data_IF_577272716483
#
_entry.id   IF_577272716483
#
_cell.length_a   1.000
_cell.length_b   1.000
_cell.length_c   1.000
_cell.angle_alpha   90.00
_cell.angle_beta   90.00
_cell.angle_gamma   90.00
#
_symmetry.space_group_name_H-M   'P 1'
#
loop_
_entity.id
_entity.type
_entity.pdbx_description
1 polymer ?
#
# COMPACT_ATOMS: atom_id res chain seq x y z
N UNK A 1 -13.34 -9.82 8.43
CA UNK A 1 -11.99 -9.45 7.93
C UNK A 1 -11.43 -8.16 8.13
N UNK A 2 -12.26 -7.01 7.44
CA UNK A 2 -12.03 -6.16 8.24
C UNK A 2 -11.39 -5.15 9.15
N UNK A 3 -12.23 -5.90 10.09
CA UNK A 3 -11.57 -5.09 11.61
C UNK A 3 -10.51 -6.00 12.41
N UNK A 4 -9.70 -6.96 11.81
CA UNK A 4 -8.45 -7.51 11.65
C UNK A 4 -7.37 -6.70 11.30
N UNK A 5 -7.90 -6.28 10.00
CA UNK A 5 -6.57 -5.11 9.49
C UNK A 5 -6.55 -4.09 9.95
N UNK A 6 -7.53 -3.73 10.16
CA UNK A 6 -7.74 -1.77 10.87
C UNK A 6 -6.78 -1.85 11.95
N UNK A 7 -6.43 -2.81 12.89
CA UNK A 7 -5.22 -2.65 14.24
C UNK A 7 -3.88 -3.04 13.83
N UNK A 8 -3.89 -3.22 12.25
CA UNK A 8 -2.48 -2.95 11.65
C UNK A 8 -1.52 -1.75 11.27
N UNK A 9 -2.65 -0.63 10.64
CA UNK A 9 -2.62 0.49 10.85
C UNK A 9 -2.65 1.63 11.66
N UNK A 10 -2.64 0.88 12.91
CA UNK A 10 -2.63 1.65 14.01
C UNK A 10 -1.32 2.35 14.41
N UNK A 11 0.07 2.64 13.70
CA UNK A 11 0.85 3.20 13.57
C UNK A 11 0.78 4.66 13.05
N UNK A 12 1.77 5.37 12.75
CA UNK A 12 2.01 6.57 12.39
C UNK A 12 2.12 6.40 10.89
N UNK A 13 1.12 7.34 10.68
CA UNK A 13 0.73 7.61 9.18
C UNK A 13 2.13 9.10 9.00
N UNK A 14 2.97 8.46 7.15
CA UNK A 14 3.95 9.12 6.80
C UNK A 14 3.73 9.69 5.91
N UNK A 15 3.73 10.98 5.35
CA UNK A 15 3.84 11.07 3.95
C UNK A 15 5.35 12.07 3.82
N UNK A 16 5.79 11.34 2.31
CA UNK A 16 7.00 12.65 2.61
C UNK A 16 7.03 13.39 1.17
N UNK A 17 7.76 14.55 1.09
CA UNK A 17 8.05 15.32 0.12
C UNK A 17 9.29 14.67 -0.49
N UNK A 18 9.27 14.52 -1.89
CA UNK A 18 10.61 13.79 -2.82
C UNK A 18 10.56 14.92 -4.03
N UNK A 19 11.49 16.11 -3.80
CA UNK A 19 11.50 17.33 -4.51
C UNK A 19 10.51 17.83 -4.90
N UNK A 20 9.95 18.10 -5.64
CA UNK A 20 8.39 19.10 -5.65
C UNK A 20 6.92 17.89 -5.64
N UNK A 21 7.22 16.88 -5.53
CA UNK A 21 6.06 15.83 -4.90
C UNK A 21 6.02 15.90 -3.52
N UNK A 22 4.56 15.16 -3.18
CA UNK A 22 4.54 14.95 -1.76
C UNK A 22 3.68 13.32 -2.09
N UNK A 23 4.32 12.48 -1.57
CA UNK A 23 4.30 11.09 -1.79
C UNK A 23 3.51 10.29 -0.54
N UNK A 24 2.52 9.92 -0.65
CA UNK A 24 2.14 8.37 0.41
C UNK A 24 2.85 7.37 0.26
N UNK A 25 3.65 7.01 1.17
CA UNK A 25 4.86 5.71 0.10
C UNK A 25 4.42 4.05 1.18
N UNK A 26 3.18 3.84 0.12
CA UNK A 26 2.76 2.44 0.81
C UNK A 26 3.98 1.00 0.70
N UNK A 27 3.92 0.64 1.82
CA UNK A 27 4.73 -0.43 1.86
C UNK A 27 4.34 -1.44 0.56
N UNK A 28 5.90 -2.12 0.04
CA UNK A 28 6.22 -2.68 -0.98
C UNK A 28 5.86 -2.07 -2.19
N UNK A 29 5.54 -0.73 -2.50
CA UNK A 29 5.59 0.38 -3.93
C UNK A 29 6.33 1.37 -3.68
N UNK A 30 7.57 0.60 -2.96
CA UNK A 30 8.51 1.38 -3.11
C UNK A 30 9.25 2.53 -1.94
N UNK A 31 8.60 1.93 -0.96
CA UNK A 31 8.08 3.30 0.10
C UNK A 31 10.09 3.19 1.03
N UNK A 32 10.77 2.22 0.83
CA UNK A 32 12.23 2.22 0.89
C UNK A 32 12.76 2.95 0.77
N UNK A 33 13.07 3.07 -0.85
CA UNK A 33 13.58 4.28 -1.66
C UNK A 33 12.68 5.40 -1.52
N UNK A 34 12.01 5.60 -1.32
CA UNK A 34 11.11 7.04 -1.27
C UNK A 34 11.57 7.69 -0.17
N UNK A 35 11.41 7.08 1.32
CA UNK A 35 12.21 7.47 2.31
C UNK A 35 13.91 7.49 2.44
N UNK A 36 13.97 7.04 1.87
CA UNK A 36 15.82 7.22 1.79
C UNK A 36 16.16 8.39 0.81
N UNK A 37 14.90 8.69 0.32
CA UNK A 37 15.50 10.17 -0.52
C UNK A 37 14.61 11.82 -0.48
N UNK A 38 14.14 11.44 0.88
CA UNK A 38 13.08 12.44 1.12
C UNK A 38 13.68 13.69 1.32
N UNK A 39 12.74 14.39 1.30
CA UNK A 39 13.40 15.79 1.54
C UNK A 39 13.22 16.51 2.85
N UNK A 40 11.79 16.16 3.02
CA UNK A 40 10.32 16.20 4.36
C UNK A 40 10.23 14.85 4.39
N UNK A 41 9.57 14.87 5.39
CA UNK A 41 8.29 14.19 6.66
C UNK A 41 7.27 14.70 7.27
N UNK A 42 6.05 14.18 6.80
CA UNK A 42 5.03 15.10 7.69
C UNK A 42 4.82 13.62 8.23
N UNK A 43 4.16 13.47 9.73
CA UNK A 43 3.73 12.33 10.39
C UNK A 43 2.46 12.74 10.72
N UNK A 44 1.32 12.07 10.70
CA UNK A 44 0.19 12.16 11.71
C UNK A 44 -1.12 13.25 10.91
N UNK A 45 -0.85 14.26 12.24
CA UNK A 45 -1.80 15.72 12.21
C UNK A 45 -0.96 16.42 11.16
N UNK A 46 -0.05 16.42 10.81
CA UNK A 46 0.89 17.61 9.80
C UNK A 46 0.68 17.10 8.49
N UNK A 47 0.39 15.76 8.17
CA UNK A 47 -0.59 15.72 6.60
C UNK A 47 -1.51 16.51 6.30
N UNK A 48 -1.82 17.22 6.82
CA UNK A 48 -3.47 18.21 6.46
C UNK A 48 -3.02 19.73 6.35
N UNK A 49 -1.39 19.61 6.37
CA UNK A 49 -0.57 20.83 5.61
C UNK A 49 -0.73 20.43 4.33
N UNK A 50 -0.48 19.18 3.87
CA UNK A 50 -0.03 18.98 2.39
C UNK A 50 -1.45 19.16 1.59
N UNK A 51 -1.42 20.16 0.03
CA UNK A 51 -1.81 19.87 -0.85
C UNK A 51 -2.36 19.09 -1.52
N UNK A 52 -1.56 18.29 -2.10
CA UNK A 52 -1.82 16.96 -3.13
C UNK A 52 -0.97 16.10 -2.54
N UNK A 53 -1.42 14.72 -2.62
CA UNK A 53 -1.19 13.06 -2.42
C UNK A 53 -0.66 12.97 -3.46
N UNK A 54 0.70 12.11 -3.94
CA UNK A 54 0.46 10.62 -4.90
C UNK A 54 0.66 9.81 -4.00
N UNK A 55 -0.15 8.56 -4.69
CA UNK A 55 -0.03 7.65 -4.28
C UNK A 55 0.43 6.46 -5.37
N UNK A 56 1.33 6.08 -4.77
CA UNK A 56 2.29 4.81 -6.26
C UNK A 56 1.28 3.56 -5.62
N UNK A 57 0.31 3.24 -6.79
CA UNK A 57 -0.06 1.67 -6.71
C UNK A 57 0.55 1.08 -7.60
N UNK A 58 0.91 -0.27 -7.12
CA UNK A 58 1.58 -1.73 -7.79
C UNK A 58 0.48 -2.71 -8.16
N UNK A 59 0.72 -2.93 -9.18
CA UNK A 59 -0.24 -4.51 -9.14
C UNK A 59 -0.54 -5.64 -7.73
N UNK A 60 -1.77 -5.53 -7.79
CA UNK A 60 -2.01 -6.82 -6.45
C UNK A 60 -0.97 -7.41 -5.87
N UNK A 61 -1.02 -8.45 -7.03
CA UNK A 61 -0.79 -10.00 -7.00
C UNK A 61 0.66 -9.66 -6.92
N UNK A 62 1.16 -8.76 -7.33
CA UNK A 62 2.83 -8.90 -7.71
C UNK A 62 3.27 -7.97 -6.34
N UNK A 63 2.64 -7.27 -5.71
CA UNK A 63 2.83 -6.62 -4.28
C UNK A 63 2.45 -7.56 -3.41
N UNK A 64 1.33 -8.39 -3.20
CA UNK A 64 1.17 -9.47 -2.03
C UNK A 64 2.45 -10.01 -2.03
N UNK A 65 2.64 -10.75 -3.11
CA UNK A 65 3.86 -12.02 -3.19
C UNK A 65 5.04 -11.17 -2.67
N UNK A 66 5.30 -10.10 -2.74
CA UNK A 66 6.44 -10.02 -2.65
C UNK A 66 6.24 -9.30 -1.25
N UNK A 67 5.26 -8.76 -0.71
CA UNK A 67 5.09 -8.51 0.95
C UNK A 67 5.63 -9.91 1.86
N UNK A 68 4.89 -10.60 1.09
CA UNK A 68 4.80 -12.11 1.52
C UNK A 68 6.19 -13.09 1.82
N UNK A 69 6.53 -13.00 0.75
CA UNK A 69 8.30 -13.39 0.17
C UNK A 69 9.33 -12.54 1.69
N UNK A 70 9.27 -11.35 1.93
CA UNK A 70 9.93 -10.78 3.03
C UNK A 70 9.68 -10.96 3.96
N UNK A 71 8.52 -11.17 4.42
CA UNK A 71 7.97 -11.37 5.68
C UNK A 71 8.61 -12.52 5.72
N UNK A 72 8.40 -13.83 5.42
CA UNK A 72 8.72 -15.41 5.29
C UNK A 72 10.55 -15.00 5.49
N UNK A 73 11.31 -14.62 4.52
CA UNK A 73 12.70 -14.44 4.98
C UNK A 73 12.90 -13.58 6.13
N UNK A 74 12.42 -12.62 6.81
CA UNK A 74 12.61 -12.16 7.74
C UNK A 74 12.40 -12.62 9.00
N UNK A 75 11.38 -13.68 9.09
CA UNK A 75 11.01 -14.62 10.17
C UNK A 75 11.83 -15.85 10.09
N UNK A 76 12.36 -16.14 9.22
CA UNK A 76 12.65 -18.09 8.49
C UNK A 76 11.50 -18.36 8.56
N UNK A 77 10.24 -18.49 7.32
CA UNK A 77 9.33 -19.26 7.58
C UNK A 77 9.09 -19.82 6.14
N UNK A 78 8.36 -20.97 6.12
CA UNK A 78 8.30 -21.16 5.06
C UNK A 78 6.44 -20.41 4.47
N UNK A 79 7.61 -20.42 3.00
CA UNK A 79 5.70 -19.57 2.45
C UNK A 79 4.68 -20.16 2.48
N UNK A 80 4.23 -21.40 2.07
CA UNK A 80 2.99 -22.21 2.10
C UNK A 80 2.54 -21.91 3.30
N UNK A 81 3.52 -22.47 4.25
CA UNK A 81 2.17 -22.55 5.50
C UNK A 81 2.11 -21.55 6.08
N UNK A 82 2.77 -20.38 5.80
CA UNK A 82 2.24 -18.89 6.17
C UNK A 82 1.55 -18.17 5.43
N UNK A 83 1.14 -19.15 4.05
CA UNK A 83 -0.11 -18.20 3.44
C UNK A 83 -1.23 -19.11 3.85
N UNK A 84 -1.12 -20.50 4.30
CA UNK A 84 -2.79 -20.92 4.79
C UNK A 84 -2.59 -20.02 6.06
N UNK A 85 -2.06 -19.99 6.87
CA UNK A 85 -1.99 -18.76 7.86
C UNK A 85 -2.90 -17.56 7.43
N UNK A 86 -2.36 -17.14 6.46
CA UNK A 86 -2.93 -15.72 6.13
C UNK A 86 -4.15 -16.08 5.56
N UNK A 87 -4.26 -17.16 4.59
CA UNK A 87 -5.15 -17.73 3.70
C UNK A 87 -6.44 -17.10 5.08
N UNK A 88 -6.25 -18.40 6.11
CA UNK A 88 -7.19 -18.30 7.39
C UNK A 88 -7.23 -17.34 8.17
N UNK A 89 -7.31 -16.82 8.00
CA UNK A 89 -6.92 -14.59 8.83
C UNK A 89 -6.17 -15.23 10.15
N UNK A 90 -5.45 -16.12 10.41
CA UNK A 90 -4.72 -16.17 11.39
C UNK A 90 -3.47 -15.87 11.89
N UNK A 91 -3.18 -14.73 10.21
CA UNK A 91 -1.44 -14.30 10.50
C UNK A 91 -2.37 -13.01 9.47
N UNK A 92 -2.15 -11.63 9.89
CA UNK A 92 -2.06 -10.78 9.84
C UNK A 92 -0.68 -9.82 9.40
N UNK A 93 -0.37 -9.31 8.47
CA UNK A 93 1.04 -8.08 8.52
C UNK A 93 0.79 -7.51 7.44
N UNK A 94 1.15 -5.84 7.61
CA UNK A 94 1.66 -4.93 6.96
C UNK A 94 2.30 -5.26 5.55
N UNK A 95 3.13 -6.35 5.48
CA UNK A 95 3.66 -5.81 4.35
C UNK A 95 2.78 -6.83 3.03
N UNK A 96 2.24 -7.29 3.47
CA UNK A 96 1.29 -7.77 2.66
C UNK A 96 0.05 -7.55 3.00
N UNK A 97 -0.36 -6.49 3.52
CA UNK A 97 -2.01 -5.47 3.58
C UNK A 97 -2.43 -5.26 2.08
N UNK A 98 -3.28 -4.99 1.85
CA UNK A 98 -4.18 -4.70 0.78
C UNK A 98 -3.92 -3.77 0.48
N UNK A 99 -3.76 -2.76 -0.34
CA UNK A 99 -2.92 -1.44 -0.65
C UNK A 99 -4.56 -0.38 -0.27
N UNK A 100 -5.69 -0.91 -0.34
CA UNK A 100 -6.96 -0.09 0.11
C UNK A 100 -6.41 0.16 1.42
N UNK A 101 -6.77 -1.15 2.39
CA UNK A 101 -6.01 -0.49 4.07
C UNK A 101 -5.30 0.75 3.92
N UNK A 102 -4.37 1.05 3.10
CA UNK A 102 -3.09 1.99 3.68
C UNK A 102 -3.99 3.45 2.88
N UNK A 103 -5.03 3.20 1.91
CA UNK A 103 -5.54 4.28 2.06
C UNK A 103 -6.49 4.66 3.02
N UNK A 104 -7.05 3.51 3.72
CA UNK A 104 -8.26 3.93 4.63
C UNK A 104 -7.45 4.61 6.13
N UNK A 105 -5.79 3.90 6.04
CA UNK A 105 -4.78 4.66 6.93
C UNK A 105 -4.79 6.31 6.70
N UNK A 106 -4.45 6.51 5.48
CA UNK A 106 -4.56 8.10 5.33
C UNK A 106 -5.53 8.32 5.76
N UNK A 107 -6.50 8.10 5.25
CA UNK A 107 -8.18 9.02 5.32
C UNK A 107 -7.79 9.52 6.94
N UNK A 108 -7.66 8.80 8.04
CA UNK A 108 -7.89 9.34 9.07
C UNK A 108 -6.71 10.55 9.64
N UNK A 109 -6.31 10.82 8.56
CA UNK A 109 -5.76 12.25 8.52
C UNK A 109 -5.64 12.57 7.37
N UNK A 110 -6.31 12.29 6.66
CA UNK A 110 -6.10 13.76 5.21
C UNK A 110 -7.18 12.83 4.72
N UNK A 111 -8.11 14.39 3.90
CA UNK A 111 -9.15 14.11 3.29
C UNK A 111 -9.17 14.79 2.14
N UNK A 112 -7.90 15.43 1.82
CA UNK A 112 -8.15 16.54 0.51
C UNK A 112 -7.50 15.48 -1.02
N UNK A 113 -7.35 16.12 -1.52
CA UNK A 113 -6.72 15.57 -3.15
C UNK A 113 -5.75 14.83 -2.99
N UNK A 114 -5.80 13.38 -4.01
CA UNK A 114 -4.77 12.56 -4.26
C UNK A 114 -5.01 12.41 -5.38
N UNK A 115 -3.89 11.35 -5.81
CA UNK A 115 -3.46 10.98 -7.19
C UNK A 115 -2.86 10.11 -7.33
N UNK A 116 -3.78 8.90 -7.57
CA UNK A 116 -3.15 7.56 -8.17
C UNK A 116 -2.28 7.04 -9.23
N UNK A 117 -0.68 7.18 -9.16
CA UNK A 117 0.18 6.81 -9.73
C UNK A 117 0.10 5.43 -9.99
N UNK A 118 1.01 4.99 -10.91
CA UNK A 118 1.56 3.91 -11.42
C UNK A 118 2.38 3.43 -10.89
N UNK A 119 3.12 2.35 -10.65
CA UNK A 119 4.55 1.80 -10.01
C UNK A 119 5.69 2.39 -10.87
N UNK A 120 5.40 2.26 -12.21
CA UNK A 120 6.60 2.80 -13.26
C UNK A 120 6.81 4.06 -12.84
N UNK A 121 5.47 4.49 -12.38
CA UNK A 121 5.96 6.36 -11.76
C UNK A 121 6.88 6.29 -11.32
N UNK A 122 7.52 5.61 -10.10
CA UNK A 122 8.16 5.34 -8.98
C UNK A 122 9.18 6.06 -9.37
N UNK A 123 10.31 5.44 -10.91
CA UNK A 123 11.77 5.74 -11.47
C UNK A 123 11.71 7.21 -11.73
N UNK A 124 10.59 8.10 -11.59
CA UNK A 124 11.08 9.81 -11.48
C UNK A 124 10.62 10.12 -10.04
N UNK A 125 10.99 9.12 -9.05
CA UNK A 125 11.23 9.87 -8.02
C UNK A 125 12.67 9.24 -7.51
N UNK A 126 12.58 8.08 -7.44
CA UNK A 126 14.07 7.82 -6.41
C UNK A 126 14.78 6.57 -7.92
N UNK A 127 15.89 5.96 -7.49
CA UNK A 127 16.13 4.80 -7.89
C UNK A 127 15.12 3.51 -7.12
N UNK A 128 14.90 2.64 -7.93
CA UNK A 128 13.74 1.46 -7.81
C UNK A 128 15.29 0.05 -7.71
N UNK A 129 15.43 -0.50 -6.34
CA UNK A 129 15.98 -1.33 -6.07
C UNK A 129 15.42 -2.61 -6.92
N UNK A 130 15.80 -3.32 -7.69
CA UNK A 130 15.36 -4.54 -8.43
C UNK A 130 15.28 -5.72 -7.50
N UNK A 131 14.30 -6.61 -6.70
CA UNK A 131 14.49 -7.49 -5.72
C UNK A 131 14.67 -8.72 -6.52
N UNK A 132 15.27 -9.84 -6.00
CA UNK A 132 15.74 -11.17 -6.16
C UNK A 132 14.47 -11.70 -5.99
N UNK A 133 14.40 -13.01 -8.03
CA UNK A 133 12.84 -13.44 -7.89
C UNK A 133 12.42 -13.97 -6.78
N UNK A 134 11.15 -13.78 -6.37
CA UNK A 134 9.88 -14.21 -5.48
C UNK A 134 9.49 -15.49 -6.19
N UNK A 135 9.57 -16.56 -5.28
CA UNK A 135 8.80 -17.33 -5.50
C UNK A 135 7.24 -17.38 -5.88
N UNK A 136 6.67 -18.10 -6.80
CA UNK A 136 5.08 -18.10 -7.26
C UNK A 136 4.76 -18.51 -6.38
N UNK A 137 3.33 -18.13 -6.22
CA UNK A 137 2.30 -18.72 -5.34
C UNK A 137 1.17 -18.86 -6.42
N UNK A 138 0.04 -19.41 -5.81
CA UNK A 138 -0.91 -19.74 -6.45
C UNK A 138 -2.10 -18.69 -6.44
N UNK A 139 -2.16 -17.85 -7.48
CA UNK A 139 -2.56 -16.35 -7.33
C UNK A 139 -4.30 -16.62 -7.27
N UNK A 140 -5.04 -17.50 -8.10
CA UNK A 140 -6.57 -17.89 -7.38
C UNK A 140 -7.09 -17.67 -6.09
N UNK A 141 -6.09 -17.97 -5.28
CA UNK A 141 -6.26 -17.75 -3.89
C UNK A 141 -6.43 -16.34 -3.25
N UNK A 142 -5.37 -15.41 -4.16
CA UNK A 142 -5.11 -13.97 -3.73
C UNK A 142 -6.54 -13.50 -3.70
N UNK A 143 -6.75 -13.36 -5.17
CA UNK A 143 -7.79 -12.49 -5.90
C UNK A 143 -8.90 -12.06 -4.87
N UNK A 144 -9.67 -12.47 -3.56
CA UNK A 144 -10.53 -12.12 -2.88
C UNK A 144 -10.04 -11.42 -1.53
N UNK A 145 -8.21 -11.16 -1.65
CA UNK A 145 -7.76 -10.50 -0.59
C UNK A 145 -7.57 -9.07 -0.99
N UNK A 146 -7.35 -8.83 -2.72
CA UNK A 146 -6.91 -7.87 -3.35
C UNK A 146 -7.61 -7.46 -4.32
N UNK A 147 -9.24 -7.92 -4.21
CA UNK A 147 -10.40 -7.46 -5.26
C UNK A 147 -10.38 -5.38 -5.44
N UNK A 148 -10.32 -5.47 -4.24
CA UNK A 148 -10.72 -3.69 -4.08
C UNK A 148 -9.37 -2.81 -4.51
N UNK A 149 -8.07 -3.65 -4.45
CA UNK A 149 -6.96 -3.17 -4.82
C UNK A 149 -6.61 -2.97 -6.60
N UNK A 150 -7.58 -4.36 -7.26
CA UNK A 150 -7.37 -4.28 -8.60
C UNK A 150 -8.20 -3.11 -9.19
N UNK A 151 -9.36 -2.72 -8.17
CA UNK A 151 -10.62 -1.64 -8.52
C UNK A 151 -9.46 -0.10 -8.71
N UNK A 152 -8.27 -0.14 -7.83
CA UNK A 152 -8.05 1.10 -7.56
C UNK A 152 -7.00 1.46 -8.88
N UNK A 153 -6.26 0.24 -9.56
CA UNK A 153 -5.87 0.56 -10.41
C UNK A 153 -6.50 0.85 -11.80
N UNK A 154 -7.81 0.74 -11.71
CA UNK A 154 -9.00 1.59 -12.64
C UNK A 154 -8.43 3.29 -12.83
N UNK A 155 -8.21 3.62 -11.64
CA UNK A 155 -8.22 5.23 -11.11
C UNK A 155 -6.39 5.87 -11.41
N UNK A 156 -5.83 4.89 -11.90
CA UNK A 156 -4.31 5.77 -12.23
C UNK A 156 -4.33 6.62 -13.01
N UNK A 157 -3.55 7.53 -12.79
CA UNK A 157 -3.93 9.05 -13.22
C UNK A 157 -4.97 9.65 -12.69
N UNK A 158 -5.61 9.28 -12.49
CA UNK A 158 -7.05 9.90 -11.95
C UNK A 158 -6.57 11.08 -10.69
N UNK A 159 -6.91 12.58 -10.48
CA UNK A 159 -6.73 13.74 -9.52
C UNK A 159 -8.44 13.34 -9.01
N UNK A 160 -8.21 12.70 -7.85
CA UNK A 160 -9.66 12.49 -7.08
C UNK A 160 -9.45 13.22 -5.47
N UNK A 161 -10.32 13.45 -4.89
CA UNK A 161 -10.86 13.63 -3.50
C UNK A 161 -10.59 12.10 -2.87
N UNK A 162 -9.48 11.81 -1.58
CA UNK A 162 -9.66 10.95 -1.28
C UNK A 162 -11.26 10.46 -0.35
N UNK A 163 -11.94 11.17 -0.21
CA UNK A 163 -13.26 10.69 1.01
C UNK A 163 -14.23 10.26 -0.51
N UNK A 164 -14.32 10.94 -1.34
CA UNK A 164 -14.87 10.65 -2.82
C UNK A 164 -14.66 9.18 -2.62
N UNK A 165 -13.16 8.71 -3.16
CA UNK A 165 -12.20 7.21 -3.15
C UNK A 165 -12.80 6.23 -2.51
N UNK A 166 -12.91 6.85 -0.61
CA UNK A 166 -13.44 5.76 0.03
C UNK A 166 -14.70 5.28 -0.15
N UNK A 167 -15.67 6.50 -0.14
CA UNK A 167 -16.74 6.42 -0.34
C UNK A 167 -17.34 5.34 -1.24
N UNK A 168 -16.81 5.43 -2.17
CA UNK A 168 -16.86 4.88 -3.56
C UNK A 168 -16.81 3.14 -3.54
N UNK A 169 -15.73 2.66 -2.23
CA UNK A 169 -15.62 1.08 -2.30
C UNK A 169 -15.85 0.70 -0.46
N UNK A 170 -16.13 1.85 0.08
CA UNK A 170 -16.83 1.18 1.52
C UNK A 170 -17.73 0.12 1.81
N UNK A 171 -18.55 0.25 0.52
CA UNK A 171 -19.86 -0.34 0.83
C UNK A 171 -19.53 -1.69 0.34
N UNK A 172 -18.57 -2.59 -0.90
CA UNK A 172 -18.00 -3.44 -1.23
C UNK A 172 -17.71 -4.10 0.00
N UNK A 173 -17.18 -3.58 1.36
CA UNK A 173 -16.25 -4.41 2.33
C UNK A 173 -17.44 -4.79 3.79
N UNK A 174 -18.77 -3.77 3.46
CA UNK A 174 -20.02 -4.07 4.20
C UNK A 174 -20.55 -5.50 3.66
#
# INVERSE_FOLDING_TARGET
>A
MLTHWNNLLNTDCIVVDVGPHTIYPIFKNGSSSLMSVADKTYVNKQITECNNIDIIIRDPETRFVAGLNEYCQQNNLDIEDTWELVYEGKLINRHFAPQWLWLLHLYKFYKGTVVLKSFKSLTKYCSVRKNKSVKKIDVALINNFVEIDYKLMDHINETTDLETLIRKYKNVLS
#
